data_IF_106195367233
#
_entry.id   IF_106195367233
#
_cell.length_a   1.000
_cell.length_b   1.000
_cell.length_c   1.000
_cell.angle_alpha   90.00
_cell.angle_beta   90.00
_cell.angle_gamma   90.00
#
_symmetry.space_group_name_H-M   'P 1'
#
loop_
_entity.id
_entity.type
_entity.pdbx_description
1 polymer ?
#
# COMPACT_ATOMS: atom_id res chain seq x y z
N UNK A 1 8.71 17.28 -18.12
CA UNK A 1 8.75 15.92 -17.20
C UNK A 1 9.33 14.99 -17.26
N UNK A 2 11.03 14.87 -17.75
CA UNK A 2 12.23 15.09 -16.99
C UNK A 2 12.33 14.69 -15.34
N UNK A 3 12.07 15.78 -15.08
CA UNK A 3 12.32 15.91 -14.20
C UNK A 3 11.65 15.28 -12.77
N UNK A 4 10.61 15.02 -13.16
CA UNK A 4 9.78 14.07 -12.01
C UNK A 4 9.35 12.41 -12.57
N UNK A 5 10.65 12.22 -13.27
CA UNK A 5 10.68 10.85 -13.44
C UNK A 5 11.98 10.92 -12.61
N UNK A 6 12.94 12.22 -12.62
CA UNK A 6 14.69 11.89 -12.23
C UNK A 6 14.32 11.85 -10.54
N UNK A 7 13.12 12.65 -9.79
CA UNK A 7 13.02 12.63 -8.29
C UNK A 7 12.58 11.57 -7.86
N UNK A 8 12.12 10.60 -8.78
CA UNK A 8 11.22 9.63 -8.49
C UNK A 8 9.74 9.78 -7.85
N UNK A 9 9.42 11.06 -8.34
CA UNK A 9 8.09 11.37 -7.53
C UNK A 9 6.98 10.56 -7.97
N UNK A 10 6.77 9.91 -9.02
CA UNK A 10 5.56 9.16 -8.93
C UNK A 10 5.76 7.61 -7.96
N UNK A 11 6.91 7.12 -7.91
CA UNK A 11 7.38 6.44 -6.69
C UNK A 11 6.76 6.57 -5.27
N UNK A 12 7.09 7.84 -4.92
CA UNK A 12 7.23 8.57 -3.95
C UNK A 12 5.37 8.79 -3.84
N UNK A 13 4.78 9.28 -4.40
CA UNK A 13 2.88 9.22 -4.80
C UNK A 13 2.73 7.77 -4.33
N UNK A 14 2.96 6.70 -5.43
CA UNK A 14 2.33 5.57 -4.72
C UNK A 14 2.62 5.22 -3.38
N UNK A 15 4.04 5.49 -2.74
CA UNK A 15 3.95 4.77 -1.39
C UNK A 15 3.00 6.36 -0.26
N UNK A 16 3.01 7.04 -0.45
CA UNK A 16 2.48 8.28 -0.03
C UNK A 16 1.06 7.72 0.00
N UNK A 17 0.12 7.35 -1.43
CA UNK A 17 -1.01 6.58 -0.74
C UNK A 17 -1.41 5.53 -0.44
N UNK A 18 -0.10 4.31 -0.81
CA UNK A 18 -0.26 3.12 0.15
C UNK A 18 -0.35 3.91 1.83
N UNK A 19 0.91 4.09 2.57
CA UNK A 19 0.31 5.32 3.77
C UNK A 19 -0.50 5.44 3.98
N UNK A 20 -1.38 6.17 3.03
CA UNK A 20 -2.40 6.98 3.24
C UNK A 20 -3.63 5.80 3.86
N UNK A 21 -3.57 4.58 2.87
CA UNK A 21 -4.44 3.70 3.06
C UNK A 21 -4.31 3.35 4.48
N UNK A 22 -3.14 2.92 4.54
CA UNK A 22 -2.37 1.93 6.21
C UNK A 22 -3.00 2.99 7.14
N UNK A 23 -2.94 4.15 7.40
CA UNK A 23 -3.49 4.92 8.23
C UNK A 23 -4.65 5.07 8.45
N UNK A 24 -5.72 4.30 7.14
CA UNK A 24 -7.05 4.70 7.51
C UNK A 24 -7.26 3.03 8.01
N UNK A 25 -6.45 2.42 8.21
CA UNK A 25 -6.52 0.66 9.00
C UNK A 25 -6.54 0.87 10.44
N UNK A 26 -6.09 2.24 10.72
CA UNK A 26 -5.56 2.51 12.11
C UNK A 26 -4.24 3.45 12.35
N UNK A 27 -4.63 4.40 13.19
CA UNK A 27 -3.84 5.76 13.10
C UNK A 27 -2.40 5.47 13.44
N UNK A 28 -2.51 3.85 14.95
CA UNK A 28 -0.95 3.59 14.77
C UNK A 28 -1.00 2.06 15.12
N UNK A 29 0.39 1.81 15.78
CA UNK A 29 0.04 0.33 16.05
C UNK A 29 0.04 -0.09 17.71
N UNK A 30 -0.93 -0.51 17.63
CA UNK A 30 -1.82 -1.43 19.26
C UNK A 30 -0.61 -2.22 19.52
N UNK A 31 -0.56 -3.30 19.03
CA UNK A 31 0.23 -4.06 19.37
C UNK A 31 1.94 -3.39 20.82
N UNK A 32 2.28 -3.94 21.78
CA UNK A 32 2.63 -3.37 22.66
C UNK A 32 4.15 -4.20 22.81
N UNK A 33 4.53 -5.18 21.58
CA UNK A 33 6.05 -6.02 21.77
C UNK A 33 6.71 -5.92 20.26
N UNK A 34 7.51 -5.38 19.71
CA UNK A 34 8.30 -5.31 18.44
C UNK A 34 7.70 -6.27 17.59
N UNK A 35 7.47 -7.57 18.00
CA UNK A 35 7.70 -8.93 16.80
C UNK A 35 5.68 -9.13 16.89
N UNK A 36 4.76 -8.23 18.01
CA UNK A 36 3.46 -8.02 17.25
C UNK A 36 3.24 -7.06 16.54
N UNK A 37 4.18 -5.31 16.60
CA UNK A 37 3.76 -4.74 15.68
C UNK A 37 4.29 -5.15 14.27
N UNK A 38 5.26 -5.91 14.18
CA UNK A 38 5.06 -6.51 12.62
C UNK A 38 4.47 -7.16 12.28
N UNK A 39 3.93 -8.03 13.26
CA UNK A 39 2.67 -9.34 12.57
C UNK A 39 1.56 -8.28 12.10
N UNK A 40 1.28 -6.98 13.28
CA UNK A 40 0.07 -6.03 12.88
C UNK A 40 0.67 -5.42 11.29
N UNK A 41 1.57 -4.94 11.07
CA UNK A 41 1.96 -4.49 10.19
C UNK A 41 1.65 -5.19 8.74
N UNK A 42 2.20 -6.62 8.98
CA UNK A 42 2.22 -8.01 7.96
C UNK A 42 0.70 -7.83 7.45
N UNK A 43 -0.12 -7.87 8.18
CA UNK A 43 -1.55 -7.97 8.37
C UNK A 43 -2.12 -6.93 7.85
N UNK A 44 -2.17 -6.17 7.99
CA UNK A 44 -1.98 -4.74 7.44
C UNK A 44 -2.11 -4.18 5.46
N UNK A 45 -0.68 -5.45 5.54
CA UNK A 45 -0.13 -4.88 4.25
C UNK A 45 -0.85 -6.14 3.15
N UNK A 46 -0.94 -7.10 3.90
CA UNK A 46 -1.88 -8.29 3.13
C UNK A 46 -3.20 -7.81 2.77
N UNK A 47 -3.84 -7.26 3.48
CA UNK A 47 -5.52 -6.88 3.49
C UNK A 47 -5.14 -5.63 2.26
N UNK A 48 -4.50 -4.69 2.59
CA UNK A 48 -4.16 -3.34 1.53
C UNK A 48 -3.98 -4.51 -0.01
N UNK A 49 -3.31 -5.34 -0.08
CA UNK A 49 -2.91 -6.10 -0.58
C UNK A 49 -3.99 -7.26 -1.43
N UNK A 50 -4.51 -7.75 -0.45
CA UNK A 50 -5.99 -7.81 -1.33
C UNK A 50 -7.07 -7.43 -1.98
N UNK A 51 -7.22 -5.95 -1.25
CA UNK A 51 -8.12 -4.73 -1.91
C UNK A 51 -7.65 -4.80 -2.69
N UNK A 52 -6.02 -4.02 -3.31
CA UNK A 52 -5.66 -3.78 -4.56
C UNK A 52 -6.04 -4.83 -6.12
N UNK A 53 -6.38 -6.30 -5.30
CA UNK A 53 -6.44 -7.32 -6.23
C UNK A 53 -7.10 -7.54 -6.75
N UNK A 54 -8.51 -7.55 -6.21
CA UNK A 54 -10.00 -7.52 -5.84
C UNK A 54 -11.02 -6.13 -6.48
N UNK A 55 -9.70 -5.34 -6.91
CA UNK A 55 -10.18 -3.52 -7.52
C UNK A 55 -9.54 -3.94 -8.60
N UNK A 56 -8.79 -4.23 -9.11
CA UNK A 56 -8.22 -4.64 -10.38
C UNK A 56 -8.53 -5.56 -11.11
N UNK A 57 -9.15 -4.55 -12.47
CA UNK A 57 -9.91 -5.16 -13.39
C UNK A 57 -8.99 -5.98 -14.04
N UNK A 58 -9.61 -6.99 -14.48
CA UNK A 58 -8.96 -8.03 -15.57
C UNK A 58 -9.17 -7.74 -16.81
N UNK A 59 -8.59 -6.88 -17.54
CA UNK A 59 -8.62 -7.01 -18.68
C UNK A 59 -7.83 -7.85 -19.69
N UNK A 60 -9.16 -8.47 -20.49
CA UNK A 60 -9.08 -9.48 -21.26
C UNK A 60 -9.09 -8.99 -22.34
N UNK A 61 -8.23 -8.89 -23.46
CA UNK A 61 -8.21 -9.06 -24.73
C UNK A 61 -8.85 -9.87 -25.54
N UNK A 62 -10.18 -9.45 -26.39
CA UNK A 62 -10.70 -10.54 -27.05
C UNK A 62 -10.41 -10.34 -28.87
N UNK A 63 -10.34 -11.44 -29.37
CA UNK A 63 -9.78 -11.46 -30.71
C UNK A 63 -11.13 -11.68 -31.66
#
# INVERSE_FOLDING_TARGET
MIWRSWSGYHRRSRIEAKMRCMKLLGERLSARTPSRQTAELQIRAALLNRFTALGTPETKRVA
#
